data_IF_281298414204
#
_entry.id   IF_281298414204
#
_cell.length_a   1.000
_cell.length_b   1.000
_cell.length_c   1.000
_cell.angle_alpha   90.00
_cell.angle_beta   90.00
_cell.angle_gamma   90.00
#
_symmetry.space_group_name_H-M   'P 1'
#
loop_
_entity.id
_entity.type
_entity.pdbx_description
1 polymer ?
#
# COMPACT_ATOMS: atom_id res chain seq x y z
N UNK A 1 10.62 5.40 -3.10
CA UNK A 1 10.37 3.89 -3.42
C UNK A 1 10.41 3.66 -4.81
N UNK A 2 11.00 2.32 -4.74
CA UNK A 2 11.55 1.78 -5.97
C UNK A 2 10.74 0.64 -7.15
N UNK A 3 9.58 0.74 -8.18
CA UNK A 3 8.64 -0.57 -8.01
C UNK A 3 9.61 -1.28 -8.93
N UNK A 4 10.68 -1.16 -9.91
CA UNK A 4 11.09 -1.64 -10.61
C UNK A 4 12.29 -2.73 -10.38
N UNK A 5 12.24 -3.38 -9.32
CA UNK A 5 13.51 -3.90 -8.50
C UNK A 5 12.73 -4.56 -7.35
N UNK A 6 13.23 -5.67 -7.01
CA UNK A 6 14.62 -6.64 -8.07
C UNK A 6 14.12 -7.40 -9.43
N UNK A 7 12.33 -7.36 -9.56
CA UNK A 7 11.98 -7.23 -11.16
C UNK A 7 11.24 -6.32 -11.89
N UNK A 8 10.77 -6.29 -12.86
CA UNK A 8 9.92 -4.75 -13.66
C UNK A 8 8.64 -5.89 -13.28
N UNK A 9 7.77 -4.63 -12.18
CA UNK A 9 6.19 -5.06 -11.71
C UNK A 9 5.82 -3.08 -11.65
N UNK A 10 4.52 -3.41 -12.69
CA UNK A 10 3.98 -2.57 -12.93
C UNK A 10 2.73 -2.11 -11.76
N UNK A 11 3.37 -1.56 -10.63
CA UNK A 11 2.87 -1.29 -9.54
C UNK A 11 2.25 -0.06 -8.78
N UNK A 12 2.78 1.14 -10.18
CA UNK A 12 2.83 2.38 -9.63
C UNK A 12 1.44 2.71 -8.89
N UNK A 13 0.15 2.09 -9.36
CA UNK A 13 -1.41 2.33 -8.42
C UNK A 13 -1.06 2.46 -7.00
N UNK A 14 -0.67 0.73 -6.53
CA UNK A 14 -0.26 0.49 -4.88
C UNK A 14 1.05 1.24 -4.48
N UNK A 15 1.99 2.26 -5.54
CA UNK A 15 3.05 2.75 -4.79
C UNK A 15 2.78 3.92 -4.36
N UNK A 16 1.35 4.59 -5.48
CA UNK A 16 1.41 5.93 -5.37
C UNK A 16 0.44 6.42 -3.68
N UNK A 17 -0.58 5.63 -4.08
CA UNK A 17 -1.59 5.01 -3.16
C UNK A 17 -1.01 4.93 -1.52
N UNK A 18 -0.12 4.20 -1.57
CA UNK A 18 0.16 3.70 -0.16
C UNK A 18 1.21 4.67 0.31
N UNK A 19 2.31 5.67 -0.58
CA UNK A 19 2.84 6.78 -0.36
C UNK A 19 2.04 7.56 -0.15
N UNK A 20 0.82 8.32 -0.30
CA UNK A 20 0.41 8.75 -0.43
C UNK A 20 -0.73 8.92 1.28
N UNK A 21 -1.24 7.37 1.20
CA UNK A 21 -1.02 7.10 2.67
C UNK A 21 -0.69 7.28 3.97
N UNK A 22 0.80 7.48 3.72
CA UNK A 22 2.42 7.18 4.89
C UNK A 22 2.25 8.68 4.87
N UNK A 23 2.42 9.48 3.91
CA UNK A 23 2.49 10.88 4.59
C UNK A 23 1.44 11.24 5.12
N UNK A 24 -0.02 11.03 4.41
CA UNK A 24 -1.42 11.57 4.81
C UNK A 24 -0.91 11.17 6.80
N UNK A 25 -0.90 9.56 7.28
CA UNK A 25 -0.51 9.04 8.51
C UNK A 25 0.67 10.06 9.43
N UNK A 26 1.40 10.61 8.96
CA UNK A 26 2.93 11.82 9.03
C UNK A 26 1.79 12.73 9.44
N UNK A 27 1.07 13.78 8.54
CA UNK A 27 0.72 14.76 8.81
C UNK A 27 -0.52 14.90 9.66
N UNK A 28 -1.11 13.84 10.05
CA UNK A 28 -2.17 13.42 11.41
C UNK A 28 -1.43 13.25 12.32
N UNK A 29 -0.62 12.54 12.64
CA UNK A 29 0.51 12.56 13.36
C UNK A 29 1.51 12.86 14.19
N UNK A 30 1.74 14.65 13.47
CA UNK A 30 2.41 15.78 13.42
C UNK A 30 3.66 15.53 13.51
N UNK A 31 4.49 14.49 12.76
CA UNK A 31 5.89 13.43 12.17
C UNK A 31 6.04 12.97 13.61
N UNK A 32 5.17 12.79 14.45
CA UNK A 32 5.90 12.09 15.81
C UNK A 32 6.23 10.39 15.25
N UNK A 33 7.31 9.93 15.89
CA UNK A 33 8.02 8.85 15.87
C UNK A 33 6.76 7.57 15.87
N UNK A 34 7.31 6.41 15.83
CA UNK A 34 7.80 6.11 14.40
C UNK A 34 7.23 6.74 12.83
N UNK A 35 7.82 6.86 11.63
CA UNK A 35 7.56 6.82 10.74
C UNK A 35 6.52 5.39 10.26
N UNK A 36 5.84 5.79 9.85
CA UNK A 36 4.68 4.68 9.07
C UNK A 36 4.58 4.54 7.75
N UNK A 37 5.34 3.54 6.94
CA UNK A 37 5.92 3.01 5.46
C UNK A 37 4.72 2.01 5.14
N UNK A 38 3.81 2.21 4.69
CA UNK A 38 2.69 1.59 4.48
C UNK A 38 3.76 0.54 2.97
N UNK A 39 3.31 -0.82 3.43
CA UNK A 39 4.07 -1.45 2.24
C UNK A 39 3.02 -1.53 1.41
N UNK A 40 3.67 -1.58 -0.02
CA UNK A 40 2.48 -1.47 -0.94
C UNK A 40 2.17 -3.25 -1.68
N UNK A 41 3.11 -4.14 -1.60
CA UNK A 41 3.25 -5.15 -1.57
C UNK A 41 1.79 -6.16 -1.04
N UNK A 42 1.23 -5.44 -0.13
CA UNK A 42 -0.35 -6.59 0.18
C UNK A 42 -1.48 -5.76 -0.78
N UNK A 43 -1.12 -4.66 -1.22
CA UNK A 43 -2.35 -4.73 -2.62
C UNK A 43 -1.96 -5.47 -3.78
N UNK A 44 -0.57 -5.44 -3.87
CA UNK A 44 -0.10 -6.02 -5.33
C UNK A 44 -0.24 -7.70 -5.38
N UNK A 45 -0.27 -8.29 -4.07
CA UNK A 45 -0.61 -9.53 -3.85
C UNK A 45 -2.32 -9.69 -3.55
N UNK A 46 -3.19 -8.91 -2.84
CA UNK A 46 -4.35 -9.04 -2.27
C UNK A 46 -5.35 -8.45 -3.13
N UNK A 47 -5.44 -7.10 -3.60
CA UNK A 47 -6.35 -6.18 -4.17
C UNK A 47 -6.47 -7.19 -5.80
N UNK A 48 -7.42 -7.75 -5.85
CA UNK A 48 -8.09 -8.37 -7.10
C UNK A 48 -8.73 -7.54 -7.99
N UNK A 49 -9.28 -6.60 -8.06
CA UNK A 49 -9.92 -5.57 -8.83
C UNK A 49 -9.02 -5.57 -10.28
N UNK A 50 -7.51 -5.29 -9.38
CA UNK A 50 -6.64 -4.62 -10.46
C UNK A 50 -5.68 -5.79 -10.58
N UNK A 51 -4.63 -5.79 -11.29
CA UNK A 51 -3.84 -6.97 -12.05
C UNK A 51 -2.85 -6.89 -11.33
N UNK A 52 -2.31 -6.52 -10.53
CA UNK A 52 -0.94 -6.69 -9.21
C UNK A 52 -0.12 -5.79 -10.45
N UNK A 53 0.98 -6.86 -10.73
CA UNK A 53 2.13 -6.44 -11.41
C UNK A 53 1.95 -5.65 -12.79
N UNK A 54 0.83 -5.89 -13.25
CA UNK A 54 0.23 -5.59 -15.04
C UNK A 54 -0.39 -4.36 -15.33
N UNK A 55 -0.52 -3.69 -13.71
CA UNK A 55 -1.39 -1.96 -13.82
C UNK A 55 -2.20 -2.38 -12.77
N UNK A 56 -2.44 -0.91 -12.61
CA UNK A 56 -3.96 -1.14 -11.84
C UNK A 56 -4.63 0.14 -11.36
N UNK A 57 -5.58 0.78 -10.80
CA UNK A 57 -5.85 2.03 -10.44
C UNK A 57 -5.81 2.46 -8.72
N UNK A 58 -5.61 3.46 -8.25
CA UNK A 58 -5.26 3.88 -7.15
C UNK A 58 -7.19 4.05 -6.02
N UNK A 59 -8.27 4.06 -7.14
CA UNK A 59 -9.08 4.16 -6.23
C UNK A 59 -9.36 3.03 -5.91
N UNK A 60 -8.99 1.88 -6.62
CA UNK A 60 -9.20 0.41 -6.30
C UNK A 60 -8.29 0.25 -5.35
N UNK A 61 -7.32 0.44 -4.73
CA UNK A 61 -6.44 0.16 -3.22
C UNK A 61 -6.71 1.12 -2.41
N UNK A 62 -7.55 2.25 -2.74
CA UNK A 62 -8.02 3.11 -1.26
C UNK A 62 -9.27 2.35 -0.72
N UNK A 63 -10.10 1.61 -1.76
CA UNK A 63 -11.45 0.72 -1.79
C UNK A 63 -10.58 -0.70 -0.85
N UNK A 64 -9.44 -1.06 -1.43
CA UNK A 64 -9.30 -2.05 -0.69
C UNK A 64 -9.08 -1.61 1.07
N UNK A 65 -7.70 -0.81 1.18
CA UNK A 65 -7.78 -0.02 2.56
C UNK A 65 -9.14 0.47 3.11
N UNK A 66 -9.88 1.12 2.74
CA UNK A 66 -10.88 0.62 3.14
C UNK A 66 -12.24 -0.70 3.93
N UNK A 67 -12.10 -1.29 2.73
CA UNK A 67 -13.20 -2.80 3.16
C UNK A 67 -11.87 -3.66 4.27
N UNK A 68 -10.80 -3.68 3.96
CA UNK A 68 -9.59 -4.38 4.41
C UNK A 68 -8.51 -3.82 4.84
N UNK A 69 -7.58 -4.41 5.22
CA UNK A 69 -6.40 -3.45 5.96
C UNK A 69 -5.22 -3.64 4.95
N UNK A 70 -4.03 -3.18 5.26
CA UNK A 70 -2.78 -2.97 5.00
C UNK A 70 -1.60 -2.94 6.04
N UNK A 71 -0.77 -3.06 6.26
CA UNK A 71 0.22 -3.05 6.83
C UNK A 71 1.53 -2.32 6.49
N UNK A 72 2.75 -1.93 7.88
CA UNK A 72 3.68 -1.63 7.24
C UNK A 72 4.46 -2.50 6.29
N UNK A 73 5.25 -1.99 5.81
CA UNK A 73 6.70 -2.25 4.91
C UNK A 73 7.50 -3.41 5.84
N UNK A 74 7.28 -3.24 7.00
CA UNK A 74 8.34 -4.41 7.57
C UNK A 74 7.59 -5.98 7.76
N UNK A 75 6.49 -5.80 7.81
CA UNK A 75 5.56 -7.17 7.18
C UNK A 75 5.72 -7.45 6.12
N UNK A 76 5.50 -6.60 5.26
CA UNK A 76 5.29 -7.25 3.62
C UNK A 76 6.28 -6.27 3.01
N UNK A 77 7.57 -6.97 2.79
CA UNK A 77 9.08 -6.28 1.99
C UNK A 77 8.26 -6.40 0.88
N UNK A 78 8.79 -5.14 -0.23
CA UNK A 78 7.88 -5.14 -1.63
C UNK A 78 9.20 -6.04 -2.39
N UNK A 79 8.38 -7.57 -2.74
CA UNK A 79 8.78 -8.03 -3.74
C UNK A 79 8.81 -8.23 -5.48
N UNK A 80 8.32 -7.14 -5.86
CA UNK A 80 7.96 -6.78 -7.14
C UNK A 80 7.61 -8.32 -8.06
N UNK A 81 6.33 -8.36 -6.94
CA UNK A 81 5.33 -9.92 -7.18
C UNK A 81 4.07 -9.67 -6.64
N UNK A 82 2.92 -9.63 -7.46
CA UNK A 82 1.52 -10.26 -7.09
C UNK A 82 0.98 -11.61 -7.30
N UNK A 83 -0.37 -11.30 -6.99
CA UNK A 83 -1.33 -12.61 -7.30
C UNK A 83 -1.07 -13.07 -8.66
N UNK A 84 -0.66 -11.88 -9.99
CA UNK A 84 -0.72 -12.59 -10.98
C UNK A 84 0.92 -13.05 -11.65
N UNK A 85 2.05 -12.45 -10.70
CA UNK A 85 3.12 -13.59 -11.12
C UNK A 85 3.90 -13.57 -9.93
N UNK A 86 3.30 -14.72 -8.88
CA UNK A 86 3.59 -15.44 -7.98
C UNK A 86 3.95 -15.18 -6.36
N UNK A 87 3.28 -14.56 -6.17
CA UNK A 87 3.14 -13.93 -4.82
C UNK A 87 1.71 -13.90 -4.31
N UNK A 88 0.64 -14.86 -4.10
CA UNK A 88 -0.68 -14.94 -3.71
C UNK A 88 -1.01 -14.34 -2.14
N UNK A 89 -2.28 -13.89 -2.30
CA UNK A 89 -2.86 -13.47 -1.14
C UNK A 89 -2.87 -14.67 -0.21
N UNK A 90 -2.26 -14.30 1.29
CA UNK A 90 -2.13 -15.28 2.23
C UNK A 90 -1.47 -14.12 3.32
N UNK A 91 -2.50 -14.60 4.67
CA UNK A 91 -2.21 -13.90 5.69
C UNK A 91 -0.60 -13.74 5.96
N UNK A 92 0.19 -14.84 5.78
CA UNK A 92 1.83 -15.00 6.19
C UNK A 92 2.21 -13.98 4.78
N UNK A 93 2.06 -13.77 3.46
CA UNK A 93 1.91 -12.84 2.53
C UNK A 93 1.59 -11.08 3.14
N UNK A 94 0.71 -11.02 3.99
CA UNK A 94 0.31 -9.44 4.69
C UNK A 94 1.14 -9.22 5.96
N UNK A 95 1.31 -10.37 6.41
CA UNK A 95 2.57 -9.93 7.42
C UNK A 95 3.64 -11.39 7.77
N UNK A 96 4.68 -11.32 7.73
CA UNK A 96 5.47 -12.23 8.04
C UNK A 96 6.70 -11.58 8.77
N UNK A 97 7.26 -12.41 9.79
CA UNK A 97 8.43 -12.79 10.19
C UNK A 97 9.32 -13.90 9.88
N UNK A 98 10.81 -13.86 9.45
CA UNK A 98 11.28 -15.42 9.53
C UNK A 98 12.72 -15.02 10.12
N UNK A 99 12.71 -15.87 10.69
CA UNK A 99 14.19 -16.48 11.63
C UNK A 99 15.07 -17.26 10.77
N UNK A 100 16.92 -16.78 11.37
CA UNK A 100 17.56 -17.57 10.50
C UNK A 100 17.23 -19.25 10.74
N UNK A 101 17.44 -20.17 10.19
CA UNK A 101 17.04 -21.04 9.66
C UNK A 101 15.97 -21.73 10.12
N UNK A 102 14.72 -20.99 10.35
CA UNK A 102 13.60 -21.30 10.70
C UNK A 102 12.97 -21.37 9.51
N UNK A 103 11.39 -22.24 9.61
CA UNK A 103 10.20 -21.62 8.88
C UNK A 103 9.73 -20.14 9.17
N UNK A 104 8.69 -19.23 7.93
CA UNK A 104 8.37 -17.87 8.28
C UNK A 104 7.09 -18.04 8.69
N UNK A 105 6.97 -17.25 9.57
CA UNK A 105 6.10 -17.28 10.45
C UNK A 105 4.83 -15.75 10.54
N UNK A 106 3.68 -16.10 11.00
CA UNK A 106 2.82 -14.39 10.94
C UNK A 106 3.12 -14.21 12.58
N UNK A 107 3.86 -12.89 12.78
CA UNK A 107 3.65 -12.27 13.63
C UNK A 107 2.27 -12.72 14.82
N UNK A 108 2.39 -12.93 16.23
CA UNK A 108 0.97 -12.43 16.96
C UNK A 108 0.46 -11.71 17.03
N UNK A 109 1.04 -10.51 16.97
CA UNK A 109 0.85 -8.95 16.98
C UNK A 109 1.57 -8.35 16.22
N UNK A 110 0.97 -7.37 14.83
CA UNK A 110 0.95 -6.64 14.13
C UNK A 110 0.01 -5.56 14.03
N UNK A 111 0.96 -4.39 13.29
CA UNK A 111 0.09 -3.20 13.14
C UNK A 111 -0.62 -2.95 11.75
N UNK A 112 -1.79 -3.00 11.58
CA UNK A 112 -3.05 -2.59 10.16
C UNK A 112 -3.61 -1.20 10.61
N UNK A 113 -3.49 -0.79 9.15
CA UNK A 113 -3.72 0.65 8.69
C UNK A 113 -5.06 -0.11 7.81
N UNK A 114 -6.05 1.33 7.80
CA UNK A 114 -7.01 1.61 6.95
C UNK A 114 -7.48 2.91 6.86
N UNK A 115 -8.29 2.74 5.88
CA UNK A 115 -8.89 4.47 5.82
C UNK A 115 -10.14 4.40 5.47
N UNK A 116 -10.65 5.71 6.66
CA UNK A 116 -12.42 5.56 6.92
C UNK A 116 -13.10 5.89 5.57
N UNK A 117 -12.66 6.82 4.63
CA UNK A 117 -13.08 7.28 3.40
C UNK A 117 -12.49 6.89 2.28
N UNK A 118 -12.71 7.18 1.01
CA UNK A 118 -12.06 7.25 -0.05
C UNK A 118 -13.03 7.86 -1.47
N UNK A 119 -12.44 8.41 -2.03
CA UNK A 119 -13.43 8.90 -3.54
C UNK A 119 -12.51 9.53 -4.49
N UNK A 120 -13.26 9.38 -5.70
CA UNK A 120 -12.39 10.17 -6.82
C UNK A 120 -12.49 11.65 -7.28
N UNK A 121 -11.39 12.28 -7.37
CA UNK A 121 -11.34 13.66 -7.40
C UNK A 121 -10.81 13.73 -8.91
N UNK A 122 -11.44 15.02 -9.20
CA UNK A 122 -11.39 15.55 -11.06
C UNK A 122 -11.00 17.40 -10.92
N UNK A 123 -9.74 17.77 -11.75
CA UNK A 123 -9.99 19.16 -11.93
C UNK A 123 -9.08 19.55 -10.64
N UNK A 124 -8.05 20.72 -11.49
CA UNK A 124 -6.99 21.19 -10.70
C UNK A 124 -7.59 21.77 -9.38
N UNK A 125 -8.57 22.76 -9.56
CA UNK A 125 -9.37 23.47 -8.12
C UNK A 125 -10.08 22.42 -7.07
N UNK A 126 -10.22 20.99 -7.21
CA UNK A 126 -10.44 20.15 -6.52
C UNK A 126 -9.42 19.45 -6.00
N UNK A 127 -8.42 19.26 -7.00
CA UNK A 127 -7.20 18.72 -6.15
C UNK A 127 -6.43 19.45 -5.52
N UNK A 128 -5.99 20.60 -5.48
CA UNK A 128 -5.83 21.68 -4.75
C UNK A 128 -6.49 21.69 -3.12
N UNK A 129 -7.70 21.92 -3.56
CA UNK A 129 -8.44 21.81 -2.05
C UNK A 129 -8.51 20.51 -1.15
N UNK A 130 -8.39 19.44 -2.21
CA UNK A 130 -8.11 18.12 -1.49
C UNK A 130 -6.53 17.86 -0.70
N UNK A 131 -5.70 18.32 -1.78
CA UNK A 131 -4.07 18.24 -1.18
C UNK A 131 -3.78 19.28 0.30
N UNK A 132 -4.89 20.26 -0.06
CA UNK A 132 -4.57 21.47 1.11
C UNK A 132 -4.76 20.91 2.36
N UNK A 133 -5.83 20.48 2.02
CA UNK A 133 -7.08 20.26 3.41
C UNK A 133 -6.28 18.49 4.41
N UNK A 134 -6.00 17.56 3.18
CA UNK A 134 -5.55 16.24 3.90
C UNK A 134 -4.71 15.82 3.50
N UNK A 135 -3.99 16.24 2.81
CA UNK A 135 -2.40 15.96 2.37
C UNK A 135 -2.41 15.38 1.00
N UNK A 136 -1.16 14.48 0.81
CA UNK A 136 -1.13 13.94 -1.07
C UNK A 136 -2.45 13.05 -1.29
N UNK A 137 -2.33 12.61 -2.81
CA UNK A 137 -3.10 12.48 -3.42
C UNK A 137 -2.95 11.55 -4.26
N UNK A 138 -3.16 10.58 -4.79
CA UNK A 138 -2.94 9.32 -5.93
C UNK A 138 -3.53 10.03 -7.08
N UNK A 139 -2.95 9.90 -8.27
CA UNK A 139 -3.09 10.64 -10.10
C UNK A 139 -2.63 9.71 -10.69
N UNK A 140 -3.14 9.08 -12.17
CA UNK A 140 -2.79 8.97 -12.91
C UNK A 140 -2.42 9.66 -13.77
N UNK A 141 -1.11 9.44 -14.70
CA UNK A 141 -0.49 10.19 -15.89
C UNK A 141 -0.08 9.46 -16.92
#
# INVERSE_FOLDING_TARGET
RNQHIPSCCGSCWAHAATSALSDRIKIVRNAAFPEINISPEVLVACEKPDLGCYGGEPVNAYKYMHDEYVTDETCSIYTARGWTNGNECSSINKCRNCDPHEDCYIPDKYQIYQVEEYGHIEGEEAMMQEIYSRGPIACGI
#
